data_IF_689458520808
#
_entry.id   IF_689458520808
#
_cell.length_a   1.000
_cell.length_b   1.000
_cell.length_c   1.000
_cell.angle_alpha   90.00
_cell.angle_beta   90.00
_cell.angle_gamma   90.00
#
_symmetry.space_group_name_H-M   'P 1'
#
loop_
_entity.id
_entity.type
_entity.pdbx_description
1 polymer ?
#
# COMPACT_ATOMS: atom_id res chain seq x y z
N UNK A 1 9.12 -32.99 -10.46
CA UNK A 1 8.14 -32.80 -10.18
C UNK A 1 7.55 -31.31 -10.74
N UNK A 2 6.17 -31.19 -11.16
CA UNK A 2 5.98 -29.68 -12.21
C UNK A 2 5.53 -28.65 -10.96
N UNK A 3 6.28 -27.69 -11.52
CA UNK A 3 5.70 -26.00 -11.19
C UNK A 3 3.97 -26.24 -11.47
N UNK A 4 3.37 -26.71 -10.92
CA UNK A 4 1.72 -26.52 -10.66
C UNK A 4 1.12 -25.38 -10.26
N UNK A 5 0.87 -23.99 -10.27
CA UNK A 5 -0.40 -23.20 -9.95
C UNK A 5 0.17 -22.31 -9.04
N UNK A 6 0.21 -20.87 -9.05
CA UNK A 6 0.18 -19.93 -8.54
C UNK A 6 -0.46 -18.86 -9.14
N UNK A 7 -1.59 -18.97 -9.78
CA UNK A 7 -2.48 -17.79 -10.01
C UNK A 7 -2.79 -17.33 -8.94
N UNK A 8 -2.31 -16.21 -8.65
CA UNK A 8 -3.36 -15.51 -7.62
C UNK A 8 -3.08 -13.99 -7.33
N UNK A 9 -2.08 -13.37 -8.42
CA UNK A 9 -2.18 -11.54 -8.60
C UNK A 9 -2.08 -11.11 -9.42
N UNK A 10 -3.62 -10.31 -9.65
CA UNK A 10 -3.71 -10.12 -10.96
C UNK A 10 -3.83 -8.18 -11.06
N UNK A 11 -2.59 -8.13 -11.49
CA UNK A 11 -1.98 -6.28 -11.43
C UNK A 11 -2.85 -5.91 -13.09
N UNK A 12 -3.48 -5.00 -12.48
CA UNK A 12 -4.17 -4.26 -14.00
C UNK A 12 -2.92 -2.92 -14.30
N UNK A 13 -2.73 -2.35 -15.34
CA UNK A 13 -1.34 -1.31 -15.61
C UNK A 13 -2.53 -1.00 -16.83
N UNK A 14 -2.52 0.73 -16.47
CA UNK A 14 -3.17 1.95 -17.28
C UNK A 14 -2.10 3.33 -17.20
N UNK A 15 -1.68 2.92 -18.96
CA UNK A 15 -0.76 4.24 -19.23
C UNK A 15 -1.57 5.58 -18.96
N UNK A 16 -3.41 5.68 -18.79
CA UNK A 16 -4.14 6.92 -18.55
C UNK A 16 -4.44 6.74 -17.31
N UNK A 17 -4.15 6.30 -16.12
CA UNK A 17 -4.21 6.52 -14.84
C UNK A 17 -3.37 7.84 -14.40
N UNK A 18 -2.65 8.80 -15.22
CA UNK A 18 -1.55 9.48 -14.73
C UNK A 18 -0.36 9.13 -13.69
N UNK A 19 -0.60 8.28 -13.52
CA UNK A 19 0.77 7.53 -12.73
C UNK A 19 1.59 6.21 -12.61
N UNK A 20 2.70 6.91 -12.85
CA UNK A 20 3.82 6.51 -13.17
C UNK A 20 3.59 4.22 -12.90
N UNK A 21 4.50 3.65 -13.97
CA UNK A 21 3.76 1.89 -13.69
C UNK A 21 4.18 1.15 -12.54
N UNK A 22 5.35 1.62 -11.99
CA UNK A 22 5.95 1.68 -10.83
C UNK A 22 4.74 1.57 -9.48
N UNK A 23 4.48 2.77 -9.41
CA UNK A 23 3.75 3.49 -8.99
C UNK A 23 2.19 2.47 -8.49
N UNK A 24 1.55 1.78 -9.62
CA UNK A 24 0.67 1.34 -10.03
C UNK A 24 0.59 -0.01 -9.54
N UNK A 25 1.99 -0.77 -9.46
CA UNK A 25 1.87 -2.05 -9.03
C UNK A 25 2.35 -2.04 -7.61
N UNK A 26 2.73 -1.22 -6.96
CA UNK A 26 3.15 -0.75 -5.69
C UNK A 26 2.04 -0.69 -5.10
N UNK A 27 0.81 0.03 -5.26
CA UNK A 27 -0.43 0.45 -4.61
C UNK A 27 -1.55 -0.78 -4.68
N UNK A 28 -1.35 -1.42 -6.33
CA UNK A 28 -1.88 -2.79 -5.93
C UNK A 28 -1.37 -3.91 -5.38
N UNK A 29 -0.31 -4.08 -4.90
CA UNK A 29 0.34 -5.44 -4.21
C UNK A 29 0.27 -4.67 -2.44
N UNK A 30 0.07 -3.77 -2.43
CA UNK A 30 -0.04 -3.14 -0.83
C UNK A 30 -1.32 -3.50 -0.56
N UNK A 31 -2.28 -3.17 -1.18
CA UNK A 31 -3.84 -3.01 -1.08
C UNK A 31 -3.96 -4.61 -1.19
N UNK A 32 -3.50 -5.61 -1.73
CA UNK A 32 -3.73 -6.88 -2.30
C UNK A 32 -2.96 -7.39 -0.05
N UNK A 33 -1.80 -6.81 0.35
CA UNK A 33 -1.25 -7.28 1.40
C UNK A 33 -2.37 -6.96 2.47
N UNK A 34 -2.76 -5.44 2.63
CA UNK A 34 -3.79 -4.77 3.76
C UNK A 34 -4.90 -5.45 3.41
N UNK A 35 -5.46 -5.91 2.34
CA UNK A 35 -6.81 -6.63 2.14
C UNK A 35 -6.96 -8.28 2.73
N UNK A 36 -5.16 -8.51 3.02
CA UNK A 36 -5.05 -10.08 3.49
C UNK A 36 -5.36 -10.94 1.73
N UNK A 37 -5.87 -10.54 0.88
CA UNK A 37 -5.38 -11.07 -0.24
C UNK A 37 -4.00 -11.95 -0.27
N UNK A 38 -2.94 -11.56 -0.25
CA UNK A 38 -1.84 -11.81 0.11
C UNK A 38 -1.71 -11.95 1.48
N UNK A 39 -1.28 -13.24 1.70
CA UNK A 39 -0.91 -13.53 3.20
C UNK A 39 0.78 -13.13 3.84
N UNK A 40 0.86 -13.13 5.21
CA UNK A 40 2.51 -13.18 5.87
C UNK A 40 3.19 -14.23 5.24
N UNK A 41 4.28 -13.94 4.81
CA UNK A 41 5.02 -15.14 4.86
C UNK A 41 4.68 -15.87 2.94
N UNK A 42 3.95 -15.48 2.50
CA UNK A 42 3.83 -15.50 1.11
C UNK A 42 4.55 -15.35 0.27
N UNK A 43 4.77 -15.85 -0.61
CA UNK A 43 6.30 -15.43 -1.79
C UNK A 43 5.39 -15.11 -3.32
N UNK A 44 5.92 -14.06 -3.03
CA UNK A 44 5.88 -12.96 -4.56
C UNK A 44 5.92 -13.45 -5.64
N UNK A 45 5.88 -12.83 -6.81
CA UNK A 45 6.59 -13.74 -8.30
C UNK A 45 7.82 -12.81 -8.16
N UNK A 46 8.88 -13.87 -8.87
CA UNK A 46 10.30 -12.82 -8.93
C UNK A 46 9.75 -11.77 -9.95
N UNK A 47 10.58 -10.74 -10.00
CA UNK A 47 10.51 -9.43 -10.13
C UNK A 47 10.55 -10.22 -12.00
N UNK A 48 11.27 -10.69 -12.25
CA UNK A 48 12.01 -11.14 -14.00
C UNK A 48 9.86 -11.65 -14.33
N UNK A 49 9.48 -12.37 -13.62
CA UNK A 49 8.06 -13.28 -13.63
C UNK A 49 7.03 -12.15 -14.16
N UNK A 50 6.82 -11.24 -12.97
CA UNK A 50 5.85 -10.36 -13.28
C UNK A 50 6.31 -9.38 -14.32
N UNK A 51 7.35 -8.61 -14.67
CA UNK A 51 8.11 -7.88 -15.53
C UNK A 51 6.81 -8.63 -16.91
N UNK A 52 7.73 -9.85 -17.14
CA UNK A 52 6.90 -10.95 -18.01
C UNK A 52 5.63 -11.00 -18.36
N UNK A 53 4.74 -10.64 -17.64
CA UNK A 53 3.57 -11.36 -17.01
C UNK A 53 2.40 -10.18 -17.58
N UNK A 54 3.29 -8.96 -17.06
CA UNK A 54 2.70 -7.37 -17.43
C UNK A 54 3.32 -6.77 -18.22
N UNK A 55 4.01 -7.21 -19.29
CA UNK A 55 4.92 -6.93 -20.60
C UNK A 55 5.07 -5.73 -20.45
N UNK A 56 6.21 -5.38 -19.87
CA UNK A 56 6.72 -3.81 -18.67
C UNK A 56 8.13 -4.49 -18.84
N UNK A 57 9.52 -3.26 -18.70
CA UNK A 57 10.82 -3.36 -18.29
C UNK A 57 10.79 -3.83 -16.68
N UNK A 58 11.14 -4.71 -16.54
CA UNK A 58 12.37 -5.37 -15.28
C UNK A 58 12.73 -4.13 -14.36
N UNK A 59 12.94 -2.94 -14.57
CA UNK A 59 13.14 -2.09 -14.12
C UNK A 59 12.47 -1.64 -13.61
N UNK A 60 11.25 -1.05 -14.04
CA UNK A 60 9.93 -0.52 -13.72
C UNK A 60 9.75 -1.66 -12.68
N UNK A 61 9.59 -3.04 -12.49
CA UNK A 61 8.80 -4.03 -11.67
C UNK A 61 10.03 -3.98 -10.32
N UNK A 62 11.34 -3.90 -10.89
CA UNK A 62 12.72 -3.68 -9.75
C UNK A 62 12.02 -2.54 -9.03
N UNK A 63 11.81 -1.57 -9.42
CA UNK A 63 11.42 -0.05 -8.66
C UNK A 63 10.23 -0.87 -7.36
N UNK A 64 9.32 -0.87 -8.58
CA UNK A 64 8.06 -1.22 -7.93
C UNK A 64 8.30 -2.31 -6.24
N UNK A 65 9.22 -3.38 -6.47
CA UNK A 65 9.60 -4.12 -5.16
C UNK A 65 10.50 -3.45 -4.35
N UNK A 66 10.94 -2.45 -4.54
CA UNK A 66 11.94 -1.72 -3.86
C UNK A 66 11.43 -0.60 -2.86
N UNK A 67 10.30 0.28 -3.93
CA UNK A 67 9.43 0.73 -2.92
C UNK A 67 8.57 0.07 -1.90
N UNK A 68 8.25 -0.96 -2.37
CA UNK A 68 7.67 -2.39 -1.27
C UNK A 68 8.34 -2.32 0.20
N UNK A 69 9.82 -2.96 -0.25
CA UNK A 69 10.80 -3.31 0.85
C UNK A 69 10.82 -2.29 1.94
N UNK A 70 11.52 -1.13 1.18
CA UNK A 70 11.59 0.14 1.92
C UNK A 70 10.51 0.81 2.47
N UNK A 71 9.07 0.29 2.22
CA UNK A 71 7.96 0.70 2.96
C UNK A 71 7.55 -0.34 3.72
N UNK A 72 8.18 -1.70 3.96
CA UNK A 72 8.10 -2.41 4.78
C UNK A 72 6.90 -3.71 4.59
N UNK A 73 6.37 -2.90 3.72
CA UNK A 73 5.33 -4.55 3.01
C UNK A 73 5.81 -6.24 3.00
N UNK A 74 7.17 -5.84 1.99
CA UNK A 74 7.91 -7.44 1.59
C UNK A 74 9.03 -7.45 2.38
N UNK A 75 9.93 -8.68 1.88
CA UNK A 75 11.37 -8.29 2.68
C UNK A 75 11.73 -9.60 1.39
N UNK A 76 12.91 -9.50 0.75
CA UNK A 76 13.79 -9.68 -0.43
C UNK A 76 14.93 -11.24 0.24
N UNK A 77 14.76 -12.18 0.05
CA UNK A 77 15.57 -13.05 0.80
C UNK A 77 16.59 -13.44 -0.42
N UNK A 78 17.85 -12.77 -0.21
CA UNK A 78 18.66 -13.72 -1.64
C UNK A 78 18.54 -15.15 -1.87
N UNK A 79 18.57 -14.91 -3.01
CA UNK A 79 18.49 -16.59 -3.62
C UNK A 79 17.23 -17.21 -3.57
N UNK A 80 16.10 -16.87 -2.53
CA UNK A 80 14.98 -17.31 -2.36
C UNK A 80 13.68 -16.75 -3.30
N UNK A 81 13.54 -15.34 -2.83
CA UNK A 81 13.04 -14.36 -3.56
C UNK A 81 11.97 -13.79 -2.93
N UNK A 82 11.49 -13.16 -3.13
CA UNK A 82 10.28 -11.86 -1.83
C UNK A 82 9.34 -12.63 -1.27
N UNK A 83 8.85 -12.04 0.04
CA UNK A 83 8.30 -12.32 0.67
C UNK A 83 7.60 -11.59 1.61
N UNK A 84 6.02 -11.53 1.54
CA UNK A 84 5.26 -10.55 2.67
C UNK A 84 5.09 -10.33 3.55
N UNK A 85 5.32 -9.31 3.75
CA UNK A 85 5.74 -8.90 5.94
C UNK A 85 4.13 -8.67 6.04
N UNK A 86 3.58 -8.94 7.06
CA UNK A 86 2.30 -8.94 7.73
C UNK A 86 1.91 -7.12 7.63
N UNK A 87 0.71 -7.14 7.38
CA UNK A 87 -0.50 -5.48 7.84
C UNK A 87 0.36 -4.92 9.49
N UNK A 88 0.97 -6.26 10.39
CA UNK A 88 1.57 -6.09 12.23
C UNK A 88 2.83 -6.03 11.68
N UNK A 89 3.39 -5.95 10.33
CA UNK A 89 5.09 -5.54 10.72
C UNK A 89 5.03 -4.07 11.54
N UNK A 90 6.28 -3.76 12.40
CA UNK A 90 6.29 -2.70 12.94
C UNK A 90 6.87 -1.58 12.27
N UNK A 91 7.17 -1.97 10.91
CA UNK A 91 7.62 -0.83 10.28
C UNK A 91 6.72 -0.53 9.20
N UNK A 92 5.70 -1.16 8.97
CA UNK A 92 4.34 -0.78 8.39
C UNK A 92 3.87 0.13 9.17
N UNK A 93 3.45 0.07 10.30
CA UNK A 93 2.73 0.73 11.38
C UNK A 93 3.74 2.45 11.99
N UNK A 94 4.83 2.18 11.70
CA UNK A 94 5.39 3.12 11.88
C UNK A 94 5.69 4.23 10.90
N UNK A 95 5.72 3.20 9.55
CA UNK A 95 5.60 4.20 7.91
C UNK A 95 4.03 5.11 8.16
N UNK A 96 3.01 4.21 8.89
CA UNK A 96 1.38 5.02 8.62
C UNK A 96 1.60 5.90 10.00
N UNK A 97 2.09 5.74 10.89
CA UNK A 97 2.19 6.84 12.24
C UNK A 97 2.48 8.16 11.43
N UNK A 98 4.06 8.36 10.73
CA UNK A 98 4.68 9.11 9.97
C UNK A 98 3.64 9.94 9.03
N UNK A 99 3.24 9.31 8.26
CA UNK A 99 2.52 9.22 7.12
C UNK A 99 1.07 10.28 8.03
N UNK A 100 0.17 9.69 8.32
CA UNK A 100 -0.89 10.87 9.59
C UNK A 100 -0.10 11.39 10.21
N UNK A 101 1.20 11.48 10.95
CA UNK A 101 1.69 12.67 11.55
C UNK A 101 1.87 13.78 10.44
N UNK A 102 2.63 13.78 9.42
CA UNK A 102 2.14 14.71 8.22
C UNK A 102 1.19 15.20 7.99
N UNK A 103 0.00 14.31 7.76
CA UNK A 103 -0.86 15.13 7.06
C UNK A 103 -2.21 15.94 8.73
N UNK A 104 -1.62 15.11 9.65
CA UNK A 104 -2.15 16.15 10.81
C UNK A 104 -1.41 17.52 11.45
N UNK A 105 -0.30 17.77 10.59
CA UNK A 105 0.30 18.97 10.63
C UNK A 105 0.08 19.55 9.80
N UNK A 106 -0.27 19.59 8.05
CA UNK A 106 -0.94 19.97 7.45
C UNK A 106 -2.14 20.28 8.13
N UNK A 107 -2.82 19.52 8.42
CA UNK A 107 -4.56 20.26 9.34
C UNK A 107 -3.93 21.40 10.33
N UNK A 108 -3.03 21.32 11.21
CA UNK A 108 -3.32 21.85 11.95
C UNK A 108 -2.81 23.50 11.73
N UNK A 109 -1.93 23.34 10.37
CA UNK A 109 -0.98 24.38 10.05
C UNK A 109 -2.04 25.31 9.52
N UNK A 110 -3.01 24.21 8.52
CA UNK A 110 -4.14 24.97 7.63
C UNK A 110 -5.50 25.62 9.37
N UNK A 111 -5.70 24.90 10.27
CA UNK A 111 -6.14 25.40 10.88
C UNK A 111 -5.89 26.53 11.47
N UNK A 112 -4.50 27.05 12.26
CA UNK A 112 -4.10 27.96 12.52
C UNK A 112 -4.02 29.22 11.87
N UNK A 113 -4.08 29.42 10.46
CA UNK A 113 -4.55 29.93 9.17
C UNK A 113 -6.04 30.94 8.97
N UNK A 114 -6.78 29.42 9.68
CA UNK A 114 -7.96 29.70 9.58
C UNK A 114 -8.56 30.05 10.94
N UNK A 115 -7.52 30.30 11.69
CA UNK A 115 -7.63 30.69 12.97
C UNK A 115 -9.09 29.91 13.58
N UNK A 116 -9.06 28.33 13.69
CA UNK A 116 -9.67 27.33 13.90
C UNK A 116 -9.38 27.11 15.22
N UNK A 117 -10.25 26.94 16.39
CA UNK A 117 -9.52 26.12 17.97
C UNK A 117 -9.09 24.70 17.92
N UNK A 118 -8.39 24.07 18.27
CA UNK A 118 -7.49 22.72 18.50
C UNK A 118 -9.04 22.22 18.76
N UNK A 119 -9.95 22.16 19.84
CA UNK A 119 -11.13 21.77 20.37
C UNK A 119 -12.02 22.39 18.69
N UNK A 120 -12.17 22.64 18.10
CA UNK A 120 -12.88 22.34 16.86
C UNK A 120 -12.42 21.73 16.08
N UNK A 121 -10.85 21.64 16.00
CA UNK A 121 -10.44 20.69 15.07
C UNK A 121 -10.50 19.29 15.29
N UNK A 122 -10.38 18.88 16.92
CA UNK A 122 -10.68 17.91 17.27
C UNK A 122 -12.40 17.28 17.23
N UNK A 123 -13.35 18.30 17.43
CA UNK A 123 -14.37 18.27 16.80
C UNK A 123 -15.01 17.32 15.21
N UNK A 124 -13.65 18.35 14.76
CA UNK A 124 -14.59 17.90 12.82
C UNK A 124 -13.70 16.36 12.87
N UNK A 125 -12.64 16.32 13.29
CA UNK A 125 -11.77 14.66 12.98
C UNK A 125 -12.75 13.82 13.92
N UNK A 126 -13.15 14.03 15.12
CA UNK A 126 -14.29 12.90 15.60
C UNK A 126 -15.54 13.06 15.01
N UNK A 127 -16.01 13.91 14.32
CA UNK A 127 -17.17 13.65 13.45
C UNK A 127 -16.78 13.22 11.96
N UNK A 128 -15.82 13.29 11.43
CA UNK A 128 -15.33 12.68 10.35
C UNK A 128 -15.09 10.91 10.51
N UNK A 129 -14.52 10.56 11.70
CA UNK A 129 -14.52 9.15 12.02
C UNK A 129 -15.74 8.36 12.24
N UNK A 130 -16.28 9.00 12.97
CA UNK A 130 -17.92 8.64 12.81
C UNK A 130 -19.03 8.30 11.50
N UNK A 131 -17.99 9.45 10.75
CA UNK A 131 -19.21 9.31 9.25
C UNK A 131 -18.92 8.03 8.76
N UNK A 132 -17.54 7.48 8.54
CA UNK A 132 -17.44 5.82 7.25
C UNK A 132 -18.37 4.81 8.36
N UNK A 133 -18.45 5.02 9.35
CA UNK A 133 -19.65 3.64 9.26
C UNK A 133 -20.69 3.31 9.14
N UNK A 134 -21.69 3.99 8.27
CA UNK A 134 -23.22 4.06 8.39
C UNK A 134 -23.34 4.02 6.78
N UNK A 135 -22.34 3.73 5.92
CA UNK A 135 -22.84 2.92 4.49
C UNK A 135 -22.97 0.98 4.61
N UNK A 136 -23.34 1.00 5.17
CA UNK A 136 -23.86 -0.50 4.79
C UNK A 136 -24.93 -1.65 5.58
N UNK A 137 -26.08 -0.79 5.91
CA UNK A 137 -27.37 -1.78 6.17
C UNK A 137 -28.50 -1.25 5.99
N UNK A 138 -28.79 -1.14 4.84
CA UNK A 138 -30.18 -1.44 4.36
C UNK A 138 -30.28 -1.43 2.88
N UNK A 139 -30.49 -2.61 2.75
CA UNK A 139 -31.63 -3.38 1.17
C UNK A 139 -31.25 -4.14 0.73
#
# INVERSE_FOLDING_TARGET
LNHETRLTMRIVISNQSGKPIYEQIEDQIKTAILSGQLKVNEQLPSIRSLAKDLRISVITTTRAYHELEAAGFITNVQGKGAYVLGQDSALVKENALREIETYLNQAIDTAKIARIAPEELHTMLDTLMHTEGDTDNDN
#
